data_IF_733243634018
#
_entry.id   IF_733243634018
#
_cell.length_a   1.000
_cell.length_b   1.000
_cell.length_c   1.000
_cell.angle_alpha   90.00
_cell.angle_beta   90.00
_cell.angle_gamma   90.00
#
_symmetry.space_group_name_H-M   'P 1'
#
loop_
_entity.id
_entity.type
_entity.pdbx_description
1 polymer ?
#
# COMPACT_ATOMS: atom_id res chain seq x y z
N UNK A 1 30.44 -17.05 -4.37
CA UNK A 1 29.69 -18.05 -4.49
C UNK A 1 28.44 -17.92 -3.93
N UNK A 2 27.24 -17.78 -4.47
CA UNK A 2 25.92 -16.85 -3.80
C UNK A 2 25.08 -17.91 -4.08
N UNK A 3 24.61 -17.57 -2.23
CA UNK A 3 24.14 -18.51 -1.72
C UNK A 3 22.63 -18.25 -1.97
N UNK A 4 21.70 -19.49 -2.86
CA UNK A 4 20.44 -19.21 -3.16
C UNK A 4 19.46 -18.20 -1.84
N UNK A 5 18.35 -17.49 -2.33
CA UNK A 5 17.46 -16.45 -1.06
C UNK A 5 16.76 -17.43 -1.05
N UNK A 6 16.00 -18.96 -1.24
CA UNK A 6 15.46 -19.77 -0.65
C UNK A 6 14.32 -19.51 -0.67
N UNK A 7 13.06 -20.44 -0.56
CA UNK A 7 11.70 -20.29 -0.79
C UNK A 7 11.01 -19.39 0.16
N UNK A 8 11.84 -19.10 1.03
CA UNK A 8 10.54 -18.24 2.14
C UNK A 8 11.15 -16.70 1.08
N UNK A 9 12.21 -16.44 0.71
CA UNK A 9 12.53 -15.22 0.28
C UNK A 9 11.64 -14.96 -1.20
N UNK A 10 11.65 -15.64 -1.86
CA UNK A 10 11.06 -15.51 -3.03
C UNK A 10 9.44 -15.42 -2.91
N UNK A 11 8.99 -16.07 -1.82
CA UNK A 11 7.63 -15.87 -1.15
C UNK A 11 7.21 -14.77 -0.57
N UNK A 12 7.85 -13.63 -0.32
CA UNK A 12 8.33 -12.77 0.68
C UNK A 12 8.26 -11.46 -0.56
N UNK A 13 9.24 -11.89 -1.57
CA UNK A 13 9.31 -10.80 -2.82
C UNK A 13 8.39 -10.55 -3.83
N UNK A 14 7.70 -11.94 -4.29
CA UNK A 14 6.15 -12.30 -5.15
C UNK A 14 5.21 -10.76 -4.33
N UNK A 15 5.41 -11.76 -2.80
CA UNK A 15 4.07 -10.60 -2.16
C UNK A 15 4.54 -9.47 -2.47
N UNK A 16 5.56 -8.99 -2.24
CA UNK A 16 5.61 -7.72 -1.69
C UNK A 16 5.85 -6.97 -3.23
N UNK A 17 6.03 -7.55 -4.38
CA UNK A 17 5.66 -7.10 -6.15
C UNK A 17 4.67 -6.67 -6.29
N UNK A 18 3.46 -8.00 -5.66
CA UNK A 18 1.97 -8.07 -6.20
C UNK A 18 1.47 -6.59 -5.42
N UNK A 19 1.67 -6.35 -4.08
CA UNK A 19 1.01 -5.36 -3.28
C UNK A 19 1.73 -4.23 -3.73
N UNK A 20 3.05 -3.63 -4.16
CA UNK A 20 3.57 -2.64 -4.22
C UNK A 20 2.63 -2.21 -5.85
N UNK A 21 2.57 -3.49 -6.73
CA UNK A 21 2.01 -3.20 -7.93
C UNK A 21 0.80 -2.38 -8.07
N UNK A 22 -0.15 -3.24 -7.18
CA UNK A 22 -1.54 -2.78 -6.68
C UNK A 22 -1.24 -1.38 -6.37
N UNK A 23 -0.64 -0.84 -5.48
CA UNK A 23 -0.67 0.48 -5.20
C UNK A 23 -0.59 1.21 -6.33
N UNK A 24 0.41 1.01 -6.87
CA UNK A 24 1.16 1.74 -8.12
C UNK A 24 -0.18 1.83 -8.99
N UNK A 25 -0.89 0.91 -9.22
CA UNK A 25 -2.23 0.85 -10.05
C UNK A 25 -3.29 1.89 -9.46
N UNK A 26 -3.14 2.12 -8.30
CA UNK A 26 -4.28 2.90 -7.67
C UNK A 26 -4.02 3.68 -7.47
N UNK A 27 -2.78 4.35 -7.45
CA UNK A 27 -1.93 5.80 -7.04
C UNK A 27 -2.31 6.32 -8.54
N UNK A 28 -1.57 5.60 -9.96
CA UNK A 28 -2.13 6.41 -11.16
C UNK A 28 -3.61 6.20 -11.45
N UNK A 29 -4.49 5.19 -11.44
CA UNK A 29 -5.81 5.25 -11.40
C UNK A 29 -6.76 6.20 -11.03
N UNK A 30 -6.54 6.78 -9.41
CA UNK A 30 -7.61 7.87 -8.90
C UNK A 30 -7.25 9.10 -9.54
N UNK A 31 -6.34 9.35 -9.76
CA UNK A 31 -5.85 10.73 -10.28
C UNK A 31 -6.96 11.24 -11.84
N UNK A 32 -6.33 9.52 -12.53
CA UNK A 32 -7.50 9.92 -13.54
C UNK A 32 -8.49 9.31 -14.19
N UNK A 33 -9.83 8.93 -12.87
CA UNK A 33 -11.05 8.39 -12.31
C UNK A 33 -11.14 10.39 -11.99
N UNK A 34 -10.45 11.06 -11.28
CA UNK A 34 -11.00 11.90 -10.98
C UNK A 34 -11.32 13.21 -12.04
N UNK A 35 -10.17 13.12 -12.92
CA UNK A 35 -10.12 13.79 -14.11
C UNK A 35 -11.57 13.76 -15.03
N UNK A 36 -11.55 12.09 -14.92
CA UNK A 36 -12.98 12.26 -16.07
C UNK A 36 -14.74 12.60 -15.17
N UNK A 37 -14.14 12.97 -13.93
CA UNK A 37 -15.66 13.14 -12.78
C UNK A 37 -15.36 15.11 -12.59
N UNK A 38 -14.11 15.78 -12.74
CA UNK A 38 -14.05 17.03 -12.58
C UNK A 38 -13.14 17.71 -13.45
N UNK A 39 -13.10 18.88 -14.02
CA UNK A 39 -12.29 19.52 -14.68
C UNK A 39 -11.95 20.37 -13.90
N UNK A 40 -11.74 20.76 -12.27
CA UNK A 40 -11.16 21.45 -11.30
C UNK A 40 -9.81 20.99 -10.52
N UNK A 41 -8.63 21.58 -11.26
CA UNK A 41 -6.87 20.66 -11.14
C UNK A 41 -6.40 20.83 -9.28
N UNK A 42 -7.62 21.66 -8.76
CA UNK A 42 -7.35 21.42 -6.78
C UNK A 42 -8.11 20.52 -6.40
N UNK A 43 -9.29 19.91 -7.47
CA UNK A 43 -9.60 18.77 -6.79
C UNK A 43 -9.12 17.27 -6.81
N UNK A 44 -8.58 17.00 -8.49
CA UNK A 44 -7.51 16.32 -8.72
C UNK A 44 -6.19 16.14 -7.91
N UNK A 45 -5.68 17.38 -7.80
CA UNK A 45 -4.45 17.47 -6.52
C UNK A 45 -5.03 16.63 -5.20
N UNK A 46 -6.38 17.40 -5.06
CA UNK A 46 -6.81 16.73 -3.46
C UNK A 46 -7.18 15.28 -3.53
N UNK A 47 -7.34 14.97 -4.23
CA UNK A 47 -7.01 13.02 -4.49
C UNK A 47 -6.11 12.54 -4.02
N UNK A 48 -5.35 12.70 -4.35
CA UNK A 48 -3.53 12.30 -3.91
C UNK A 48 -3.30 12.48 -3.03
N UNK A 49 -3.93 14.24 -2.32
CA UNK A 49 -3.94 14.48 -0.72
C UNK A 49 -4.40 13.97 0.01
N UNK A 50 -5.47 13.06 -0.42
CA UNK A 50 -6.51 12.28 0.74
C UNK A 50 -5.66 11.44 0.51
N UNK A 51 -4.96 10.61 -0.44
CA UNK A 51 -4.81 9.52 -0.58
C UNK A 51 -3.40 9.12 0.62
N UNK A 52 -2.69 10.62 0.86
CA UNK A 52 -1.59 10.18 1.47
C UNK A 52 -1.42 10.62 2.82
N UNK A 53 -3.10 11.12 3.38
CA UNK A 53 -3.19 11.29 4.79
C UNK A 53 -3.65 10.11 5.75
N UNK A 54 -3.63 9.58 5.69
CA UNK A 54 -3.87 8.23 6.70
C UNK A 54 -2.51 7.82 6.59
N UNK A 55 -1.64 7.61 5.48
CA UNK A 55 -0.23 7.20 6.06
C UNK A 55 0.37 8.20 6.85
N UNK A 56 0.04 9.55 6.63
CA UNK A 56 0.47 10.71 7.63
C UNK A 56 0.34 10.49 8.63
N UNK A 57 -0.70 10.66 9.17
CA UNK A 57 -1.32 10.65 10.33
C UNK A 57 -1.39 9.09 11.42
N UNK A 58 -1.00 7.84 10.83
CA UNK A 58 -1.46 6.57 11.47
C UNK A 58 0.17 5.63 11.07
N UNK A 59 1.11 6.45 10.45
CA UNK A 59 2.00 5.89 10.05
C UNK A 59 2.77 5.21 11.43
N UNK A 60 3.46 6.07 12.27
CA UNK A 60 4.01 6.03 14.05
C UNK A 60 2.85 5.12 14.76
N UNK A 61 2.07 5.21 14.66
CA UNK A 61 1.17 4.07 15.61
C UNK A 61 1.24 2.81 14.55
N UNK A 62 0.94 2.62 13.28
CA UNK A 62 0.93 1.23 13.11
C UNK A 62 2.50 0.63 12.93
N UNK A 63 3.41 1.46 13.13
CA UNK A 63 4.61 1.28 13.67
C UNK A 63 4.64 0.39 15.00
N UNK A 64 4.31 1.00 15.84
CA UNK A 64 4.13 1.07 17.16
C UNK A 64 3.51 -0.45 17.82
N UNK A 65 2.32 -0.52 16.76
CA UNK A 65 1.77 -1.80 16.92
C UNK A 65 2.37 -2.82 16.49
N UNK A 66 2.99 -2.80 15.14
CA UNK A 66 3.81 -3.45 14.63
C UNK A 66 5.24 -4.72 15.59
N UNK A 67 5.92 -3.55 16.15
CA UNK A 67 6.64 -3.58 17.03
C UNK A 67 5.98 -5.02 17.80
N UNK A 68 5.00 -5.15 18.14
CA UNK A 68 3.62 -5.76 19.38
C UNK A 68 3.61 -6.98 19.01
N UNK A 69 2.88 -7.30 17.69
CA UNK A 69 2.64 -8.37 17.02
C UNK A 69 3.55 -8.64 16.54
N UNK A 70 2.86 -10.19 15.90
CA UNK A 70 3.33 -10.97 14.81
C UNK A 70 3.65 -10.40 13.28
N UNK A 71 4.41 -10.24 12.98
CA UNK A 71 4.59 -9.59 11.72
C UNK A 71 4.28 -10.15 10.61
N UNK A 72 3.81 -11.49 10.82
CA UNK A 72 3.62 -12.52 9.69
C UNK A 72 1.90 -12.47 9.94
N UNK A 73 1.16 -12.12 11.14
CA UNK A 73 -0.48 -11.91 11.23
C UNK A 73 -0.31 -10.62 10.15
N UNK A 74 0.57 -9.46 11.20
CA UNK A 74 0.39 -7.76 10.74
C UNK A 74 -0.04 -7.99 9.39
N UNK A 75 0.86 -8.72 8.63
CA UNK A 75 1.41 -8.37 6.95
C UNK A 75 -0.29 -9.14 6.65
N UNK A 76 -0.69 -10.32 6.71
CA UNK A 76 -1.53 -11.20 6.67
C UNK A 76 -3.20 -10.50 6.83
N UNK A 77 -3.28 -9.50 8.20
CA UNK A 77 -4.83 -8.78 8.10
C UNK A 77 -4.34 -7.67 7.70
N UNK A 78 -3.14 -7.24 7.30
CA UNK A 78 -3.10 -5.53 6.73
C UNK A 78 -3.48 -5.86 4.71
N UNK A 79 -2.62 -7.20 4.36
CA UNK A 79 -3.50 -6.93 2.92
C UNK A 79 -5.01 -7.37 2.87
N UNK A 80 -5.42 -8.50 3.71
CA UNK A 80 -6.58 -8.96 3.78
C UNK A 80 -8.00 -7.76 4.07
N UNK A 81 -7.44 -7.01 4.83
CA UNK A 81 -8.33 -5.60 4.93
C UNK A 81 -8.14 -4.60 3.48
N UNK A 82 -7.13 -4.36 3.16
CA UNK A 82 -6.91 -3.52 1.58
C UNK A 82 -7.74 -4.25 0.26
N UNK A 83 -7.70 -5.71 0.72
CA UNK A 83 -8.66 -6.32 -0.47
C UNK A 83 -10.05 -6.26 -0.14
N UNK A 84 -10.50 -6.03 0.85
CA UNK A 84 -12.45 -5.70 1.56
C UNK A 84 -12.48 -4.52 0.84
N UNK A 85 -11.88 -3.52 1.01
CA UNK A 85 -11.82 -2.11 0.21
C UNK A 85 -12.00 -1.78 -1.34
#
# INVERSE_FOLDING_TARGET
MVIPLGRNYVRLWTASALSNLADGVLLTALPLLAVRLTRSPTLVAGVATVYWLPWLLFVLHAGAVTDRVDRRRAMAAGNALRAAL
#
